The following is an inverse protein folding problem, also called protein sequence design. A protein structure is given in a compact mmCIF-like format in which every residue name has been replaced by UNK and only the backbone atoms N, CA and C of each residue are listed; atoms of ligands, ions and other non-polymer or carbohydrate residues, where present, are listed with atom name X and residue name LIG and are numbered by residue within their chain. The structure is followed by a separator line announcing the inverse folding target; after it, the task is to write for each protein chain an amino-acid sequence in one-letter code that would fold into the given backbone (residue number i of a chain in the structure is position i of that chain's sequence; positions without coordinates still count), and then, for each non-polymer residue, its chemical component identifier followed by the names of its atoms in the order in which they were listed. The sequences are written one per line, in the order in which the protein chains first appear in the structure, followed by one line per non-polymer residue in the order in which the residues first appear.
data_IF_041711437488
#
_entry.id   IF_041711437488
#
_cell.length_a   1.000
_cell.length_b   1.000
_cell.length_c   1.000
_cell.angle_alpha   90.00
_cell.angle_beta   90.00
_cell.angle_gamma   90.00
#
_symmetry.space_group_name_H-M   'P 1'
#
loop_
_entity.id
_entity.type
_entity.pdbx_description
1 polymer ?
#
# COMPACT_ATOMS: atom_id res chain seq x y z
N UNK A 1 -8.25 -25.47 18.32
CA UNK A 1 -9.81 -23.66 17.89
C UNK A 1 -9.72 -23.84 16.67
N UNK A 2 -10.44 -24.29 15.62
CA UNK A 2 -10.52 -23.56 14.12
C UNK A 2 -11.21 -22.52 14.07
N UNK A 3 -10.36 -20.68 14.59
CA UNK A 3 -10.94 -19.51 13.91
C UNK A 3 -10.86 -19.05 12.72
N UNK A 4 -11.97 -20.53 12.04
CA UNK A 4 -12.69 -20.16 10.51
C UNK A 4 -13.10 -18.96 10.72
N UNK A 5 -12.70 -17.67 9.87
CA UNK A 5 -13.37 -16.32 9.79
C UNK A 5 -14.15 -16.82 8.74
N UNK A 6 -15.38 -16.11 8.87
CA UNK A 6 -16.94 -16.17 7.84
C UNK A 6 -16.41 -15.30 6.89
N UNK A 7 -16.42 -16.54 5.80
CA UNK A 7 -16.17 -16.00 4.29
C UNK A 7 -16.22 -14.45 3.81
N UNK A 8 -15.16 -13.75 3.33
CA UNK A 8 -15.45 -12.56 3.30
C UNK A 8 -16.57 -12.35 2.27
N UNK A 9 -17.33 -11.07 2.90
CA UNK A 9 -18.04 -10.79 1.69
C UNK A 9 -18.13 -10.54 0.23
N UNK A 10 -16.46 -10.92 -0.22
CA UNK A 10 -16.12 -10.54 -1.57
C UNK A 10 -15.74 -12.07 -1.76
N UNK A 11 -16.20 -12.68 -1.43
CA UNK A 11 -15.32 -14.65 -1.56
C UNK A 11 -15.55 -14.96 -3.03
N UNK A 12 -16.45 -14.49 -3.35
CA UNK A 12 -17.16 -15.04 -4.86
C UNK A 12 -16.21 -13.97 -6.13
N UNK A 13 -15.57 -13.01 -5.05
CA UNK A 13 -14.69 -12.44 -6.22
C UNK A 13 -13.15 -12.75 -6.64
N UNK A 14 -12.77 -14.07 -5.32
CA UNK A 14 -11.23 -14.73 -5.12
C UNK A 14 -11.21 -14.85 -6.55
N UNK A 15 -11.67 -15.17 -7.58
CA UNK A 15 -11.39 -15.91 -8.60
C UNK A 15 -11.32 -15.36 -10.05
N UNK A 16 -11.75 -14.16 -9.45
CA UNK A 16 -12.55 -13.33 -10.94
C UNK A 16 -11.27 -11.78 -11.05
N UNK A 17 -11.32 -11.44 -12.24
CA UNK A 17 -9.88 -10.33 -12.15
C UNK A 17 -10.93 -8.95 -12.60
N UNK A 18 -11.37 -8.53 -11.26
CA UNK A 18 -11.72 -7.01 -11.37
C UNK A 18 -11.27 -6.17 -12.25
N UNK A 19 -12.44 -4.98 -12.55
CA UNK A 19 -11.44 -3.97 -13.31
C UNK A 19 -12.52 -2.54 -12.52
N UNK A 20 -11.86 -1.65 -12.24
CA UNK A 20 -12.33 -0.70 -11.78
C UNK A 20 -13.41 0.27 -12.85
N UNK A 21 -14.85 0.01 -12.48
CA UNK A 21 -15.20 1.11 -13.79
C UNK A 21 -15.43 2.79 -13.81
N UNK A 22 -15.01 3.38 -14.50
CA UNK A 22 -14.98 4.38 -15.05
C UNK A 22 -15.70 5.41 -14.45
N UNK A 23 -16.75 5.02 -14.39
CA UNK A 23 -17.96 6.04 -13.31
C UNK A 23 -17.29 5.72 -11.95
N UNK A 24 -16.40 4.92 -11.53
CA UNK A 24 -16.02 4.90 -10.06
C UNK A 24 -14.66 5.70 -9.86
N UNK A 25 -13.98 6.15 -10.99
CA UNK A 25 -13.09 6.35 -10.86
C UNK A 25 -12.38 8.02 -9.90
N UNK A 26 -13.43 8.66 -10.68
CA UNK A 26 -13.33 10.15 -9.61
C UNK A 26 -13.87 10.57 -8.28
N UNK A 27 -14.83 8.96 -8.11
CA UNK A 27 -14.98 9.33 -7.34
C UNK A 27 -13.88 8.51 -6.19
N UNK A 28 -13.08 7.52 -6.20
CA UNK A 28 -11.94 6.87 -5.94
C UNK A 28 -11.03 7.90 -5.85
N UNK A 29 -10.84 9.01 -6.25
CA UNK A 29 -9.66 9.76 -6.33
C UNK A 29 -9.68 10.50 -5.30
N UNK A 30 -10.85 10.34 -4.36
CA UNK A 30 -10.65 11.60 -3.29
C UNK A 30 -9.98 10.75 -2.48
N UNK A 31 -9.07 11.41 -1.70
CA UNK A 31 -8.41 10.81 -0.13
C UNK A 31 -9.65 10.44 0.71
N UNK A 32 -9.78 8.97 0.99
CA UNK A 32 -10.57 8.34 1.81
C UNK A 32 -9.87 8.69 3.34
N UNK A 33 -9.99 9.36 4.02
CA UNK A 33 -9.82 9.64 5.74
C UNK A 33 -9.16 10.61 5.46
N UNK A 34 -8.68 11.13 6.61
CA UNK A 34 -8.00 12.27 7.33
C UNK A 34 -6.65 12.30 6.85
N UNK A 35 -6.68 13.81 5.80
CA UNK A 35 -5.24 14.34 5.68
C UNK A 35 -4.40 14.61 6.60
N UNK A 36 -3.32 13.97 6.63
CA UNK A 36 -2.32 14.40 7.76
C UNK A 36 -0.86 14.83 7.35
N UNK A 37 -0.07 15.78 7.52
CA UNK A 37 0.97 16.31 7.16
C UNK A 37 1.84 16.45 8.33
N UNK A 38 3.28 16.28 7.67
CA UNK A 38 4.45 16.66 8.30
C UNK A 38 4.91 16.15 9.91
N UNK A 39 4.86 16.87 10.77
CA UNK A 39 5.18 16.66 12.23
C UNK A 39 4.05 15.58 13.01
N UNK A 40 2.40 15.91 12.52
CA UNK A 40 1.45 14.93 13.14
C UNK A 40 1.37 13.04 12.61
N UNK A 41 2.21 13.05 11.50
CA UNK A 41 2.22 11.94 10.86
C UNK A 41 2.51 10.60 12.08
N UNK A 42 3.38 11.09 13.03
CA UNK A 42 3.69 9.75 14.07
C UNK A 42 2.69 9.73 15.15
N UNK A 43 2.33 10.67 15.75
CA UNK A 43 1.20 10.52 16.54
C UNK A 43 0.01 10.63 16.08
N UNK A 44 -0.13 10.96 15.05
CA UNK A 44 -1.73 10.28 14.57
C UNK A 44 -1.60 8.42 14.16
N UNK A 45 -0.65 8.00 13.89
CA UNK A 45 -0.31 6.41 13.32
C UNK A 45 -0.04 5.95 15.00
N UNK A 46 0.25 6.86 16.07
CA UNK A 46 0.21 6.28 16.98
C UNK A 46 0.77 4.67 17.20
N UNK A 47 -0.34 3.79 17.95
CA UNK A 47 0.40 2.96 18.33
C UNK A 47 -0.44 1.62 17.18
N UNK A 48 -0.85 2.25 16.15
CA UNK A 48 -1.75 1.33 14.68
C UNK A 48 -0.50 0.18 14.76
N UNK A 49 -1.17 -1.01 14.00
CA UNK A 49 -0.52 -1.99 14.24
C UNK A 49 -1.99 -2.95 13.82
N UNK A 50 -1.75 -3.26 12.35
CA UNK A 50 -0.92 -3.02 11.18
C UNK A 50 -0.75 -1.89 10.79
N UNK A 51 0.82 -1.03 9.88
CA UNK A 51 0.84 0.23 9.61
C UNK A 51 1.06 -0.32 8.12
N UNK A 52 0.38 0.01 7.12
CA UNK A 52 0.70 -0.39 5.88
C UNK A 52 1.50 0.83 4.73
N UNK A 53 2.28 0.82 4.30
CA UNK A 53 2.35 2.48 3.63
C UNK A 53 2.44 1.84 1.86
N UNK A 54 1.47 3.24 1.15
CA UNK A 54 1.67 3.04 -0.39
C UNK A 54 2.06 3.73 -0.96
N UNK A 55 3.05 3.44 -1.85
CA UNK A 55 4.46 3.97 -2.84
C UNK A 55 5.48 4.65 -2.19
N UNK A 56 6.37 5.04 -2.52
CA UNK A 56 8.06 4.94 -2.64
C UNK A 56 8.45 5.93 -1.94
N UNK A 57 7.65 7.13 -1.57
CA UNK A 57 7.72 8.22 -0.57
C UNK A 57 7.37 7.99 0.68
N UNK A 58 6.29 7.68 0.85
CA UNK A 58 5.04 6.99 1.93
C UNK A 58 6.56 6.61 2.57
N UNK A 59 6.63 5.51 2.30
CA UNK A 59 7.59 4.31 2.66
C UNK A 59 8.59 4.67 3.65
N UNK A 60 9.90 5.61 2.64
CA UNK A 60 10.92 6.58 3.04
C UNK A 60 10.41 7.14 4.06
N UNK A 61 9.89 8.53 3.85
CA UNK A 61 9.86 9.43 4.93
C UNK A 61 9.26 8.80 6.11
N UNK A 62 8.22 7.69 6.21
CA UNK A 62 7.87 6.69 7.26
C UNK A 62 9.11 6.27 8.31
N UNK A 63 9.97 5.86 7.56
CA UNK A 63 11.24 4.87 7.99
C UNK A 63 12.39 6.00 8.40
N UNK A 64 12.35 6.79 7.45
CA UNK A 64 13.18 8.55 8.18
C UNK A 64 12.80 8.54 9.17
N UNK A 65 11.68 8.95 10.23
CA UNK A 65 11.23 8.99 10.95
C UNK A 65 11.11 8.22 11.95
N UNK A 66 11.62 7.26 11.30
CA UNK A 66 11.99 6.42 12.82
C UNK A 66 11.00 5.27 12.90
N UNK A 67 9.75 5.12 12.23
CA UNK A 67 8.84 4.19 12.14
C UNK A 67 8.75 3.06 11.03
N UNK A 68 9.05 1.87 11.35
CA UNK A 68 9.16 0.71 10.12
C UNK A 68 7.36 0.37 10.10
N UNK A 69 6.98 0.35 8.43
CA UNK A 69 5.84 -0.33 8.32
C UNK A 69 5.57 -1.73 8.49
N UNK A 70 4.68 -2.08 8.73
CA UNK A 70 3.81 -3.54 8.94
C UNK A 70 4.25 -4.07 7.46
N UNK A 71 3.67 -3.86 6.11
CA UNK A 71 3.83 -3.94 4.98
C UNK A 71 3.76 -2.26 4.25
N UNK A 72 4.85 -2.58 3.48
CA UNK A 72 5.11 -1.56 1.99
C UNK A 72 4.96 -1.92 0.80
N UNK A 73 3.86 -0.81 -0.12
CA UNK A 73 3.78 -1.24 -1.61
C UNK A 73 4.64 -0.57 -2.04
N UNK A 74 5.50 -0.67 -3.30
CA UNK A 74 6.11 -0.06 -3.74
C UNK A 74 6.19 0.28 -5.03
N UNK A 75 6.64 0.87 -5.87
CA UNK A 75 6.56 0.36 -7.58
C UNK A 75 7.96 0.45 -8.27
N UNK A 76 8.91 1.55 -7.41
CA UNK A 76 10.36 1.98 -7.54
C UNK A 76 10.20 2.69 -8.70
N UNK A 77 8.66 3.66 -9.27
CA UNK A 77 8.97 4.72 -10.49
C UNK A 77 8.29 6.24 -9.97
N UNK A 78 9.48 6.44 -9.36
CA UNK A 78 8.96 8.30 -9.03
C UNK A 78 9.13 8.63 -9.81
N UNK A 79 7.88 9.82 -10.54
CA UNK A 79 7.77 10.91 -11.01
C UNK A 79 7.96 10.00 -12.37
N UNK A 80 7.19 8.68 -12.38
CA UNK A 80 7.72 7.72 -14.00
C UNK A 80 9.12 7.74 -14.22
N UNK A 81 10.02 7.76 -13.47
CA UNK A 81 11.51 7.75 -13.87
C UNK A 81 12.16 6.73 -12.33
N UNK A 82 13.52 6.20 -12.67
CA UNK A 82 13.49 5.68 -11.78
C UNK A 82 14.76 6.06 -11.01
N UNK A 83 14.91 5.62 -9.66
CA UNK A 83 15.83 6.73 -9.02
C UNK A 83 16.56 5.65 -8.12
N UNK A 84 17.77 5.42 -8.85
CA UNK A 84 18.45 4.39 -8.18
C UNK A 84 19.01 4.53 -6.44
N UNK A 85 19.10 5.51 -6.53
CA UNK A 85 19.17 5.61 -4.59
C UNK A 85 17.86 5.03 -4.05
N UNK A 86 17.07 5.87 -4.48
CA UNK A 86 16.09 5.43 -3.75
C UNK A 86 15.45 4.07 -3.78
N UNK A 87 15.41 2.92 -4.72
CA UNK A 87 15.40 1.94 -5.35
C UNK A 87 16.61 0.99 -4.26
N UNK A 88 18.01 0.99 -3.87
CA UNK A 88 18.13 1.43 -3.07
C UNK A 88 18.26 1.03 -1.44
N UNK A 89 17.55 2.48 -1.00
CA UNK A 89 16.99 2.86 -0.07
C UNK A 89 15.55 1.63 0.23
N UNK A 90 15.03 1.73 -0.44
CA UNK A 90 13.57 1.01 -0.05
C UNK A 90 13.96 -1.03 -0.06
N UNK A 91 15.37 -1.42 -0.81
CA UNK A 91 15.66 -2.80 -0.59
C UNK A 91 16.21 -3.11 0.72
N UNK A 92 16.65 -2.32 1.60
CA UNK A 92 17.09 -2.29 2.72
C UNK A 92 15.64 -2.38 3.69
N UNK A 93 14.56 -1.58 3.03
CA UNK A 93 13.16 -1.90 3.87
C UNK A 93 12.61 -3.46 4.03
N UNK A 94 12.26 -3.98 5.01
CA UNK A 94 11.39 -5.21 5.31
C UNK A 94 12.55 -6.96 5.12
N UNK A 95 12.07 -7.53 5.28
CA UNK A 95 12.90 -8.69 5.37
C UNK A 95 12.09 -10.17 4.63
N UNK A 96 11.05 -9.86 3.93
CA UNK A 96 10.16 -10.52 2.93
C UNK A 96 10.07 -9.53 1.59
N UNK A 97 10.30 -9.86 0.35
CA UNK A 97 10.14 -9.38 -0.59
C UNK A 97 9.00 -9.95 -1.44
N UNK A 98 7.86 -9.85 -2.35
CA UNK A 98 6.51 -10.33 -2.96
C UNK A 98 7.01 -9.34 -3.76
N UNK A 99 7.16 -10.13 -5.37
CA UNK A 99 7.53 -8.93 -6.67
C UNK A 99 6.05 -9.55 -7.54
N UNK A 100 5.05 -8.92 -7.71
CA UNK A 100 4.00 -9.27 -8.18
C UNK A 100 3.80 -8.18 -9.54
N UNK A 101 2.57 -8.68 -10.18
CA UNK A 101 2.26 -7.67 -11.66
C UNK A 101 0.83 -6.70 -11.14
N UNK A 102 0.59 -5.66 -11.18
CA UNK A 102 -0.28 -5.11 -10.74
C UNK A 102 -0.90 -4.57 -12.27
N UNK A 103 -1.83 -5.28 -12.81
CA UNK A 103 -2.17 -3.70 -13.91
C UNK A 103 -2.99 -2.59 -13.41
N UNK A 104 -3.16 -1.58 -14.32
CA UNK A 104 -3.83 -0.48 -14.05
C UNK A 104 -4.97 -1.18 -13.88
N UNK A 105 -6.08 -0.31 -12.63
CA UNK A 105 -7.33 -0.52 -12.53
C UNK A 105 -7.79 -1.95 -12.20
N UNK A 106 -7.16 -2.81 -12.13
CA UNK A 106 -7.34 -4.09 -11.92
C UNK A 106 -6.90 -4.88 -10.29
N UNK A 107 -7.83 -5.67 -9.56
CA UNK A 107 -7.59 -6.25 -8.99
C UNK A 107 -7.92 -7.90 -9.68
N UNK A 108 -6.54 -8.47 -9.39
CA UNK A 108 -6.38 -10.00 -10.20
C UNK A 108 -6.72 -11.06 -8.83
N UNK A 109 -7.04 -12.32 -9.45
CA UNK A 109 -6.95 -13.00 -8.42
C UNK A 109 -5.09 -13.80 -8.26
N UNK A 110 -4.91 -13.98 -7.27
CA UNK A 110 -3.49 -14.50 -6.84
C UNK A 110 -2.52 -15.44 -7.49
#
# INVERSE_FOLDING_TARGET
MSTGSSPSAFAEFADVTLRLPDSLREYLRWPMGALVQGPSILPTIGRANPVVTVGDFCTLDLVARGRTPDICLVDFKTKRQEDPELREALQRIGSKVFRLTNPPATITPD
#
